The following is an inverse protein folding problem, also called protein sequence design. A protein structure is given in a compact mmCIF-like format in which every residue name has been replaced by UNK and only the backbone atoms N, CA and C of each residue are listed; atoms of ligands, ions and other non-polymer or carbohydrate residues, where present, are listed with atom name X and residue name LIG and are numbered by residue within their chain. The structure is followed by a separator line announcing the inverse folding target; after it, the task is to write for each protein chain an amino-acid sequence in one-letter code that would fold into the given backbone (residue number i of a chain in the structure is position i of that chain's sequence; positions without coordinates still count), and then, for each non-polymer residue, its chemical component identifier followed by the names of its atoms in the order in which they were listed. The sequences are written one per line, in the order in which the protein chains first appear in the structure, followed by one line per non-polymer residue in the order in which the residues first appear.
data_IF_480299159123
#
_entry.id   IF_480299159123
#
_cell.length_a   1.000
_cell.length_b   1.000
_cell.length_c   1.000
_cell.angle_alpha   90.00
_cell.angle_beta   90.00
_cell.angle_gamma   90.00
#
_symmetry.space_group_name_H-M   'P 1'
#
loop_
_entity.id
_entity.type
_entity.pdbx_description
1 polymer ?
#
# COMPACT_ATOMS: atom_id res chain seq x y z
N UNK A 1 -4.07 -15.35 -13.86
CA UNK A 1 -3.06 -16.20 -12.47
C UNK A 1 -1.88 -16.78 -12.86
N UNK A 2 -3.27 -18.35 -13.39
CA UNK A 2 -2.05 -19.37 -13.93
C UNK A 2 -0.50 -18.94 -14.93
N UNK A 3 -0.54 -18.27 -15.72
CA UNK A 3 0.35 -17.95 -16.27
C UNK A 3 1.53 -17.31 -15.13
N UNK A 4 1.14 -16.91 -14.57
CA UNK A 4 2.30 -16.46 -12.97
C UNK A 4 2.66 -17.59 -12.85
N UNK A 5 2.00 -18.66 -12.17
CA UNK A 5 2.09 -19.84 -11.60
C UNK A 5 3.21 -20.94 -12.52
N UNK A 6 3.64 -20.87 -13.77
CA UNK A 6 3.94 -21.55 -14.38
C UNK A 6 6.08 -21.06 -14.70
N UNK A 7 6.50 -22.38 -14.07
CA UNK A 7 7.54 -22.36 -14.04
C UNK A 7 8.62 -21.23 -15.69
N UNK A 8 9.73 -20.41 -15.22
CA UNK A 8 9.67 -20.07 -16.20
C UNK A 8 9.35 -18.54 -16.71
N UNK A 9 8.27 -18.32 -16.13
CA UNK A 9 7.43 -17.27 -16.34
C UNK A 9 8.43 -16.08 -16.38
N UNK A 10 8.15 -15.27 -17.13
CA UNK A 10 8.96 -13.53 -17.41
C UNK A 10 7.97 -12.78 -16.27
N UNK A 11 6.37 -13.06 -15.91
CA UNK A 11 5.53 -12.57 -15.62
C UNK A 11 6.04 -12.29 -13.97
N UNK A 12 5.79 -10.66 -13.62
CA UNK A 12 6.50 -10.59 -11.99
C UNK A 12 5.16 -11.30 -11.07
N UNK A 13 5.75 -11.55 -10.13
CA UNK A 13 5.40 -11.57 -8.71
C UNK A 13 4.53 -10.75 -7.88
N UNK A 14 3.83 -10.84 -7.95
CA UNK A 14 3.35 -9.92 -6.73
C UNK A 14 3.30 -8.23 -7.03
N UNK A 15 2.69 -7.58 -5.79
CA UNK A 15 2.56 -5.83 -6.48
C UNK A 15 3.78 -4.93 -5.74
N UNK A 16 4.37 -3.80 -6.55
CA UNK A 16 5.11 -2.92 -5.90
C UNK A 16 4.55 -2.58 -4.62
N UNK A 17 5.01 -2.80 -3.67
CA UNK A 17 4.50 -1.18 -2.24
C UNK A 17 5.65 -0.19 -2.19
N UNK A 18 4.67 1.11 -2.57
CA UNK A 18 5.31 2.13 -1.76
C UNK A 18 4.72 2.48 -0.41
N UNK A 19 5.91 2.72 -0.06
CA UNK A 19 5.32 4.03 1.34
C UNK A 19 6.17 5.07 1.23
N UNK A 20 5.20 6.00 2.08
CA UNK A 20 4.95 7.32 2.02
C UNK A 20 4.70 7.76 3.37
N UNK A 21 5.42 8.43 4.33
CA UNK A 21 5.35 9.18 5.77
C UNK A 21 5.06 10.80 5.29
N UNK A 22 3.75 10.97 5.94
CA UNK A 22 4.14 12.59 6.01
C UNK A 22 3.09 12.53 7.44
N UNK A 23 3.44 13.71 7.53
CA UNK A 23 3.00 14.74 9.10
C UNK A 23 1.62 14.80 8.50
N UNK A 24 0.57 14.50 9.73
CA UNK A 24 -1.13 15.46 9.19
C UNK A 24 -1.13 15.96 9.94
N UNK A 25 -1.39 17.16 9.57
CA UNK A 25 -1.36 18.43 11.09
C UNK A 25 -2.67 18.12 11.38
N UNK A 26 -3.36 18.15 12.01
CA UNK A 26 -4.54 18.39 13.42
C UNK A 26 -4.93 19.32 14.11
N UNK A 27 -5.21 20.65 13.18
CA UNK A 27 -5.55 21.77 13.81
C UNK A 27 -6.74 22.24 13.68
N UNK A 28 -7.80 22.78 14.03
CA UNK A 28 -8.85 23.88 14.01
C UNK A 28 -8.39 24.85 13.02
N UNK A 29 -8.88 24.85 11.78
CA UNK A 29 -8.14 25.19 11.01
C UNK A 29 -9.65 26.17 9.89
N UNK A 30 -9.60 27.39 9.47
CA UNK A 30 -10.77 28.11 9.32
C UNK A 30 -11.77 27.31 7.88
N UNK A 31 -10.38 26.72 6.87
CA UNK A 31 -11.21 26.00 6.06
C UNK A 31 -11.22 24.47 5.82
N UNK A 32 -11.57 23.73 6.47
CA UNK A 32 -11.44 22.12 6.46
C UNK A 32 -10.88 21.54 5.06
N UNK A 33 -10.72 22.19 3.73
CA UNK A 33 -10.71 21.72 2.43
C UNK A 33 -9.11 21.94 2.90
N UNK A 34 -8.16 23.18 3.63
CA UNK A 34 -7.08 23.20 3.43
C UNK A 34 -5.84 21.98 3.90
N UNK A 35 -5.97 21.25 4.68
CA UNK A 35 -5.50 20.41 4.85
C UNK A 35 -5.63 19.09 3.64
N UNK A 36 -6.57 18.79 2.52
CA UNK A 36 -6.61 18.26 1.82
C UNK A 36 -5.84 19.15 0.66
N UNK A 37 -5.75 20.16 0.37
CA UNK A 37 -4.94 21.05 -0.43
C UNK A 37 -3.35 20.43 0.12
N UNK A 38 -3.38 20.94 1.54
CA UNK A 38 -1.73 20.79 1.75
C UNK A 38 -1.13 19.38 1.91
N UNK A 39 -1.81 18.33 2.05
CA UNK A 39 -2.03 17.07 2.01
C UNK A 39 -1.82 16.52 0.54
N UNK A 40 -2.32 17.38 -0.47
CA UNK A 40 -1.97 17.03 -2.33
C UNK A 40 -0.76 17.38 -2.54
N UNK A 41 -0.49 18.76 -2.12
CA UNK A 41 0.91 19.30 -2.60
C UNK A 41 2.35 18.93 -1.84
N UNK A 42 1.83 17.96 -0.80
CA UNK A 42 2.93 17.02 0.39
C UNK A 42 2.75 15.64 -0.87
N UNK A 43 1.92 15.47 -1.23
CA UNK A 43 1.61 13.75 -1.99
C UNK A 43 2.09 13.96 -3.52
N UNK A 44 1.91 15.51 -4.34
CA UNK A 44 2.37 15.28 -5.52
C UNK A 44 3.87 15.66 -5.32
N UNK A 45 4.34 16.60 -4.23
CA UNK A 45 5.63 16.19 -4.14
C UNK A 45 6.50 15.06 -4.12
N UNK A 46 6.34 14.24 -3.52
CA UNK A 46 6.28 12.54 -2.91
C UNK A 46 6.09 11.98 -4.23
N UNK A 47 5.28 12.11 -5.04
CA UNK A 47 4.90 11.56 -6.51
C UNK A 47 6.08 11.52 -7.12
N UNK A 48 6.91 12.56 -7.49
CA UNK A 48 7.81 13.23 -8.26
C UNK A 48 9.18 12.58 -7.56
N UNK A 49 9.11 12.64 -6.33
CA UNK A 49 10.07 12.03 -5.71
C UNK A 49 10.26 10.62 -5.94
N UNK A 50 11.71 10.37 -6.16
CA UNK A 50 12.06 8.44 -5.90
C UNK A 50 12.04 8.12 -4.61
N UNK A 51 11.58 8.82 -3.69
CA UNK A 51 11.51 8.31 -2.22
C UNK A 51 11.36 6.99 -2.24
N UNK A 52 9.69 6.94 -2.58
CA UNK A 52 8.61 5.57 -2.15
C UNK A 52 9.78 4.34 -3.39
N UNK A 53 10.25 4.32 -4.30
CA UNK A 53 11.01 3.05 -4.95
C UNK A 53 12.23 2.82 -4.24
N UNK A 54 13.75 4.26 -3.74
CA UNK A 54 14.61 4.18 -3.40
C UNK A 54 13.97 3.27 -1.12
N UNK A 55 12.85 3.39 -1.07
CA UNK A 55 12.29 2.92 0.45
C UNK A 55 11.92 1.55 0.25
N UNK A 56 11.67 1.19 -1.19
CA UNK A 56 11.40 -0.35 -1.34
C UNK A 56 12.27 -0.91 -1.71
N UNK A 57 13.48 -0.38 -2.58
CA UNK A 57 14.66 -1.29 -2.43
C UNK A 57 15.81 -1.55 -1.34
N UNK A 58 15.46 -0.18 -0.70
CA UNK A 58 16.45 -0.64 0.65
C UNK A 58 15.86 -1.32 1.62
N UNK A 59 13.90 -1.50 1.75
CA UNK A 59 12.94 -2.78 2.80
C UNK A 59 13.43 -4.11 2.25
N UNK A 60 13.46 -4.10 0.97
CA UNK A 60 13.88 -5.79 -0.06
C UNK A 60 15.75 -5.81 0.30
N UNK A 61 16.69 -4.94 0.14
CA UNK A 61 18.24 -4.99 0.78
C UNK A 61 17.89 -5.67 2.32
N UNK A 62 17.01 -4.82 3.15
CA UNK A 62 17.39 -5.25 4.30
C UNK A 62 16.58 -6.48 4.80
N UNK A 63 15.35 -6.90 4.02
CA UNK A 63 14.95 -8.39 3.99
C UNK A 63 16.05 -9.24 4.07
N UNK A 64 16.74 -9.41 2.47
CA UNK A 64 18.04 -10.00 2.21
C UNK A 64 19.29 -10.42 2.81
N UNK A 65 19.54 -8.96 3.47
CA UNK A 65 20.60 -8.96 4.42
C UNK A 65 20.47 -10.08 6.00
N UNK A 66 19.56 -8.99 6.35
CA UNK A 66 19.29 -9.22 8.08
C UNK A 66 18.09 -10.23 8.35
N UNK A 67 17.20 -10.46 7.29
CA UNK A 67 15.70 -11.40 7.36
C UNK A 67 14.79 -10.92 7.79
N UNK A 68 13.61 -11.59 8.44
CA UNK A 68 12.35 -10.99 8.41
C UNK A 68 12.34 -10.58 9.69
N UNK A 69 12.98 -10.98 10.82
CA UNK A 69 12.82 -10.18 12.30
C UNK A 69 13.45 -8.76 12.32
N UNK A 70 14.15 -8.38 11.51
CA UNK A 70 14.47 -7.26 11.81
C UNK A 70 13.97 -6.25 10.60
N UNK A 71 13.08 -6.72 9.85
CA UNK A 71 12.14 -5.75 8.68
C UNK A 71 10.60 -5.80 10.20
N UNK A 72 10.10 -6.63 10.53
CA UNK A 72 9.11 -6.80 11.52
C UNK A 72 9.15 -5.90 12.42
N UNK A 73 10.91 -5.67 13.11
CA UNK A 73 10.87 -4.61 13.92
C UNK A 73 11.21 -3.42 13.60
N UNK A 74 11.49 -2.91 12.48
CA UNK A 74 11.37 -1.98 11.59
C UNK A 74 9.85 -1.30 11.24
N UNK A 75 9.26 -2.29 11.16
CA UNK A 75 7.91 -2.17 10.82
C UNK A 75 6.84 -1.99 12.11
N UNK A 76 7.15 -2.30 12.85
CA UNK A 76 6.56 -2.24 14.44
C UNK A 76 6.91 -0.75 14.84
N UNK A 77 8.52 -0.41 14.84
CA UNK A 77 8.98 0.63 14.90
C UNK A 77 8.33 1.90 14.02
N UNK A 78 8.22 1.65 12.81
CA UNK A 78 7.38 2.63 11.62
C UNK A 78 6.09 3.00 12.61
N UNK A 79 5.49 1.87 12.70
CA UNK A 79 3.80 1.93 12.46
C UNK A 79 3.44 2.22 13.77
N UNK A 80 4.29 1.98 14.93
CA UNK A 80 4.10 2.57 15.97
C UNK A 80 4.37 3.83 16.10
N UNK A 81 4.75 4.40 15.69
CA UNK A 81 4.77 6.16 15.76
C UNK A 81 4.02 7.29 14.13
N UNK A 82 3.28 6.05 13.97
CA UNK A 82 2.21 6.63 12.86
C UNK A 82 0.80 6.34 13.33
N UNK A 83 0.20 7.80 13.20
CA UNK A 83 -1.50 7.67 14.12
C UNK A 83 -2.31 6.91 13.15
N UNK A 84 -1.83 6.99 11.41
CA UNK A 84 -3.04 6.45 10.50
C UNK A 84 -2.16 6.17 9.65
N UNK A 85 -2.35 4.74 9.02
CA UNK A 85 -2.29 4.22 7.77
C UNK A 85 -3.26 3.85 6.35
N UNK A 86 -2.75 4.74 5.20
CA UNK A 86 -3.54 4.28 4.19
C UNK A 86 -3.30 3.29 3.39
N UNK A 87 -3.36 2.42 2.75
CA UNK A 87 -2.94 1.82 1.45
C UNK A 87 -4.07 1.19 0.42
N UNK A 88 -3.64 1.54 -0.66
CA UNK A 88 -3.96 1.42 -1.54
C UNK A 88 -3.85 0.12 -2.95
N UNK A 89 -4.71 -1.09 -2.83
CA UNK A 89 -3.66 -1.74 -3.91
C UNK A 89 -4.40 -2.28 -5.39
N UNK A 90 -4.33 -1.89 -6.10
CA UNK A 90 -4.27 -2.09 -7.67
C UNK A 90 -5.15 -3.53 -7.90
N UNK A 91 -6.38 -4.03 -8.31
CA UNK A 91 -7.18 -4.59 -8.78
C UNK A 91 -6.49 -5.52 -10.02
N UNK A 92 -6.91 -6.57 -10.30
CA UNK A 92 -6.53 -7.20 -11.61
C UNK A 92 -7.13 -6.71 -12.19
N UNK A 93 -6.39 -6.58 -13.54
CA UNK A 93 -7.42 -6.21 -14.80
C UNK A 93 -8.15 -7.06 -15.63
N UNK A 94 -7.57 -8.48 -15.09
CA UNK A 94 -8.53 -9.79 -15.67
C UNK A 94 -9.61 -10.23 -14.65
N UNK A 95 -10.80 -11.10 -15.25
CA UNK A 95 -11.82 -10.98 -14.80
C UNK A 95 -11.01 -12.68 -13.96
N UNK A 96 -11.58 -12.86 -12.52
CA UNK A 96 -11.18 -13.83 -11.61
C UNK A 96 -12.26 -14.31 -11.40
N UNK A 97 -11.86 -16.13 -12.04
CA UNK A 97 -12.91 -17.20 -11.55
C UNK A 97 -12.30 -17.83 -10.30
N UNK A 98 -13.13 -18.30 -9.24
CA UNK A 98 -12.77 -19.41 -8.15
C UNK A 98 -13.51 -20.48 -8.23
N UNK A 99 -12.92 -21.08 -8.70
CA UNK A 99 -13.78 -22.75 -9.50
C UNK A 99 -15.19 -22.83 -10.11
N UNK A 100 -14.85 -21.87 -10.96
CA UNK A 100 -15.62 -21.60 -12.28
C UNK A 100 -16.97 -20.98 -11.56
N UNK A 101 -16.52 -20.13 -10.66
CA UNK A 101 -17.48 -19.15 -9.79
C UNK A 101 -17.07 -17.42 -10.48
N UNK A 102 -17.98 -16.55 -10.99
CA UNK A 102 -17.30 -15.40 -11.05
C UNK A 102 -16.99 -14.89 -10.03
N UNK A 103 -15.96 -14.00 -9.33
CA UNK A 103 -15.86 -12.86 -8.35
C UNK A 103 -16.29 -11.83 -8.59
N UNK A 104 -16.93 -11.37 -8.02
CA UNK A 104 -17.38 -9.63 -7.99
C UNK A 104 -16.60 -9.12 -6.98
N UNK A 105 -15.89 -9.27 -5.98
CA UNK A 105 -15.54 -8.51 -4.57
C UNK A 105 -14.27 -9.51 -4.10
N UNK A 106 -13.80 -8.26 -3.89
CA UNK A 106 -12.56 -8.61 -2.93
C UNK A 106 -12.20 -8.41 -1.79
N UNK A 107 -12.33 -8.41 -0.13
CA UNK A 107 -11.99 -7.51 0.70
C UNK A 107 -10.80 -7.92 1.14
N UNK A 108 -9.93 -7.22 1.27
CA UNK A 108 -8.40 -7.38 1.75
C UNK A 108 -8.93 -6.54 3.68
N UNK A 109 -8.02 -7.59 4.58
CA UNK A 109 -8.25 -6.80 5.78
C UNK A 109 -6.77 -6.97 5.82
N UNK A 110 -6.11 -6.13 6.74
CA UNK A 110 -4.85 -6.01 7.21
C UNK A 110 -4.77 -5.83 8.86
N UNK A 111 -4.55 -6.91 9.57
CA UNK A 111 -4.25 -6.11 11.14
C UNK A 111 -2.57 -5.81 11.06
N UNK A 112 -2.43 -4.54 11.45
CA UNK A 112 -1.07 -4.10 11.41
C UNK A 112 -0.81 -3.30 12.62
N UNK A 113 -0.45 -3.77 13.72
CA UNK A 113 0.34 -3.02 15.04
C UNK A 113 -0.92 -2.43 15.81
N UNK A 114 -0.47 -1.88 16.88
CA UNK A 114 -1.56 -0.93 17.93
C UNK A 114 -1.70 0.18 17.46
N UNK A 115 -1.93 0.32 15.94
CA UNK A 115 -2.52 1.54 14.72
C UNK A 115 -4.16 2.07 15.91
N UNK A 116 -4.46 3.15 16.29
CA UNK A 116 -5.95 4.10 16.00
C UNK A 116 -6.47 3.90 15.03
N UNK A 117 -6.11 3.69 13.60
CA UNK A 117 -6.88 3.83 12.73
C UNK A 117 -5.97 3.03 10.90
N UNK A 118 -6.25 1.87 10.99
CA UNK A 118 -5.45 1.00 9.43
C UNK A 118 -7.08 1.74 8.42
N UNK A 119 -6.74 2.17 7.55
CA UNK A 119 -7.50 2.13 6.42
C UNK A 119 -6.93 1.89 4.94
N UNK A 120 -8.02 0.75 4.82
CA UNK A 120 -7.49 0.03 3.43
C UNK A 120 -8.32 0.08 2.49
N UNK A 121 -8.00 1.15 1.40
CA UNK A 121 -8.60 1.38 0.06
C UNK A 121 -8.15 0.24 -0.91
N UNK A 122 -8.80 -0.61 -1.37
CA UNK A 122 -9.26 -1.52 -2.29
C UNK A 122 -9.91 -0.58 -3.34
N UNK A 123 -9.75 -0.07 -4.32
CA UNK A 123 -10.70 0.52 -4.83
C UNK A 123 -11.11 -0.77 -6.00
N UNK A 124 -12.84 -1.08 -6.02
CA UNK A 124 -13.16 -1.59 -6.36
C UNK A 124 -13.14 -1.89 -8.13
N UNK A 125 -12.85 -3.37 -8.41
CA UNK A 125 -13.23 -3.81 -10.07
C UNK A 125 -14.78 -2.74 -10.04
N UNK A 126 -14.75 -1.37 -11.05
CA UNK A 126 -15.67 -1.60 -11.79
C UNK A 126 -15.80 -2.03 -13.10
N UNK A 127 -16.31 -3.22 -13.15
CA UNK A 127 -16.86 -3.71 -14.19
C UNK A 127 -18.78 -2.82 -14.30
N UNK A 128 -18.25 -2.27 -15.17
CA UNK A 128 -19.60 -1.58 -15.93
C UNK A 128 -19.87 -2.88 -16.93
N UNK A 129 -20.72 -3.21 -16.59
CA UNK A 129 -21.47 -4.35 -17.52
C UNK A 129 -22.93 -3.68 -18.89
#
# INVERSE_FOLDING_TARGET
MADMMTKGSKCRWGNFIGLVVFPLWIRCEDDPLEYVRRAKAIMDKKKISLEPLISYGILKLIMKIFGEKVVEAIAKRMFGHTTMTFSNVLGPDEDINFFNHPMCYVAASAMFGPHVSIILIMPHLYFFG
#
